data_IF_364417664700
#
_entry.id   IF_364417664700
#
_cell.length_a   1.000
_cell.length_b   1.000
_cell.length_c   1.000
_cell.angle_alpha   90.00
_cell.angle_beta   90.00
_cell.angle_gamma   90.00
#
_symmetry.space_group_name_H-M   'P 1'
#
loop_
_entity.id
_entity.type
_entity.pdbx_description
1 polymer ?
#
# COMPACT_ATOMS: atom_id res chain seq x y z
N UNK A 1 2.86 46.26 38.17
CA UNK A 1 3.25 46.14 36.37
C UNK A 1 3.46 44.60 36.37
N UNK A 2 2.65 44.31 35.38
CA UNK A 2 2.79 42.78 34.96
C UNK A 2 3.61 42.50 34.31
N UNK A 3 3.89 41.20 34.89
CA UNK A 3 4.31 40.26 33.57
C UNK A 3 3.66 38.49 33.96
N UNK A 4 3.13 38.57 33.14
CA UNK A 4 2.74 36.42 33.27
C UNK A 4 3.70 35.87 33.18
N UNK A 5 3.56 35.03 33.80
CA UNK A 5 4.40 33.64 33.71
C UNK A 5 3.63 32.13 33.19
N UNK A 6 2.88 32.63 32.31
CA UNK A 6 2.12 31.64 31.46
C UNK A 6 3.23 30.23 30.81
N UNK A 7 2.68 29.12 31.72
CA UNK A 7 3.64 28.19 31.17
C UNK A 7 2.55 27.44 30.60
N UNK A 8 2.61 27.11 29.37
CA UNK A 8 1.63 26.80 28.36
C UNK A 8 1.57 25.08 28.51
N UNK A 9 0.46 24.50 29.08
CA UNK A 9 0.45 23.19 28.89
C UNK A 9 -0.19 22.88 27.22
N UNK A 10 0.68 22.56 26.37
CA UNK A 10 0.58 21.51 25.23
C UNK A 10 0.55 20.23 25.20
N UNK A 11 0.33 19.50 26.17
CA UNK A 11 -0.34 18.37 25.27
C UNK A 11 0.96 17.28 24.48
N UNK A 12 0.90 16.27 25.35
CA UNK A 12 1.12 14.62 24.81
C UNK A 12 1.24 14.45 23.56
N UNK A 13 2.00 14.45 22.54
CA UNK A 13 2.05 13.87 21.07
C UNK A 13 2.96 13.27 20.70
N UNK A 14 4.13 12.60 21.81
CA UNK A 14 4.89 11.84 20.99
C UNK A 14 4.17 10.37 19.93
N UNK A 15 3.83 11.04 19.12
CA UNK A 15 3.40 9.85 17.78
C UNK A 15 4.62 9.48 17.47
N UNK A 16 5.72 8.79 17.92
CA UNK A 16 6.89 8.02 17.83
C UNK A 16 6.12 6.77 17.16
N UNK A 17 5.94 7.28 15.88
CA UNK A 17 5.40 5.73 15.20
C UNK A 17 6.27 4.39 14.90
N UNK A 18 6.13 4.12 16.02
CA UNK A 18 6.34 2.83 16.45
C UNK A 18 5.33 1.87 16.38
N UNK A 19 5.14 1.69 14.82
CA UNK A 19 4.52 0.51 14.63
C UNK A 19 5.05 -0.46 15.06
N UNK A 20 4.11 -1.35 16.37
CA UNK A 20 4.69 -2.33 16.92
C UNK A 20 4.99 -3.19 15.74
N UNK A 21 5.84 -3.88 16.12
CA UNK A 21 6.53 -4.52 15.36
C UNK A 21 5.89 -6.25 15.13
N UNK A 22 4.50 -6.25 15.77
CA UNK A 22 3.86 -7.78 15.69
C UNK A 22 2.10 -7.25 15.09
N UNK A 23 2.22 -5.82 14.48
CA UNK A 23 0.66 -5.78 13.87
C UNK A 23 1.05 -6.44 12.09
N UNK A 24 0.38 -7.54 12.20
CA UNK A 24 0.05 -8.32 10.77
C UNK A 24 0.92 -9.15 10.27
N UNK A 25 0.90 -10.30 11.00
CA UNK A 25 1.54 -11.47 10.59
C UNK A 25 0.69 -12.05 10.14
N UNK A 26 -0.67 -12.07 9.62
CA UNK A 26 -1.90 -12.53 9.49
C UNK A 26 -1.71 -13.60 7.87
N UNK A 27 -1.06 -14.67 8.14
CA UNK A 27 -1.30 -15.46 7.04
C UNK A 27 -2.90 -15.53 6.03
N UNK A 28 -2.32 -14.72 4.98
CA UNK A 28 -3.71 -14.89 3.80
C UNK A 28 -3.35 -15.74 3.07
N UNK A 29 -4.65 -16.79 2.15
CA UNK A 29 -4.89 -17.11 1.57
C UNK A 29 -5.25 -16.30 0.42
N UNK A 30 -4.51 -15.57 -0.77
CA UNK A 30 -5.66 -15.19 -1.52
C UNK A 30 -6.25 -15.68 -2.06
N UNK A 31 -7.38 -15.08 -2.54
CA UNK A 31 -8.36 -15.79 -4.02
C UNK A 31 -7.59 -16.09 -5.19
N UNK A 32 -7.88 -16.57 -6.04
CA UNK A 32 -6.70 -17.24 -7.02
C UNK A 32 -6.63 -16.18 -8.17
N UNK A 33 -7.56 -15.04 -8.31
CA UNK A 33 -6.55 -14.21 -9.10
C UNK A 33 -5.17 -13.12 -8.36
N UNK A 34 -6.16 -12.55 -7.10
CA UNK A 34 -4.70 -11.73 -6.58
C UNK A 34 -3.72 -12.94 -6.40
N UNK A 35 -3.40 -14.55 -6.21
CA UNK A 35 -2.35 -15.45 -6.00
C UNK A 35 -1.69 -15.48 -7.75
N UNK A 36 -2.84 -15.64 -8.97
CA UNK A 36 -1.91 -15.34 -10.04
C UNK A 36 -0.91 -14.41 -10.68
N UNK A 37 -1.25 -13.46 -10.00
CA UNK A 37 -1.01 -12.33 -9.99
C UNK A 37 0.56 -12.03 -9.24
N UNK A 38 0.47 -12.42 -8.30
CA UNK A 38 1.70 -12.88 -6.86
C UNK A 38 2.60 -13.49 -7.61
N UNK A 39 2.67 -15.25 -8.12
CA UNK A 39 3.22 -16.12 -8.80
C UNK A 39 3.72 -15.93 -10.01
N UNK A 40 3.01 -14.49 -11.16
CA UNK A 40 3.28 -13.47 -12.36
C UNK A 40 5.08 -13.30 -11.85
N UNK A 41 5.31 -13.09 -10.83
CA UNK A 41 6.22 -12.12 -10.18
C UNK A 41 7.26 -12.79 -9.05
N UNK A 42 7.22 -14.14 -9.45
CA UNK A 42 8.29 -14.93 -9.07
C UNK A 42 7.79 -15.71 -7.50
N UNK A 43 6.30 -15.48 -7.15
CA UNK A 43 5.86 -15.98 -5.30
C UNK A 43 5.82 -17.73 -6.20
N UNK A 44 6.24 -18.34 -4.78
CA UNK A 44 6.16 -19.50 -5.22
C UNK A 44 5.14 -20.33 -4.01
N UNK A 45 4.45 -19.64 -3.30
CA UNK A 45 3.71 -19.80 -2.01
C UNK A 45 2.19 -19.55 -2.38
N UNK A 46 1.48 -20.66 -1.63
CA UNK A 46 -0.06 -20.55 -1.58
C UNK A 46 -0.37 -19.62 -0.43
N UNK A 47 0.32 -19.10 0.65
CA UNK A 47 -0.19 -18.28 1.57
C UNK A 47 0.78 -16.97 1.51
N UNK A 48 -0.08 -15.72 2.11
CA UNK A 48 1.36 -14.80 2.01
C UNK A 48 0.96 -13.78 3.47
N UNK A 49 1.40 -13.29 3.52
CA UNK A 49 1.48 -12.08 4.85
C UNK A 49 0.98 -10.57 3.91
N UNK A 50 0.01 -10.39 4.59
CA UNK A 50 -0.39 -9.33 4.30
C UNK A 50 0.12 -8.20 3.81
N UNK A 51 1.61 -7.53 4.40
CA UNK A 51 2.59 -6.82 4.40
C UNK A 51 2.94 -7.34 2.94
N UNK A 52 2.82 -7.94 2.55
CA UNK A 52 3.97 -8.27 1.53
C UNK A 52 3.34 -8.21 0.30
N UNK A 53 1.54 -8.13 -0.06
CA UNK A 53 1.00 -7.88 -1.10
C UNK A 53 1.39 -6.92 -1.60
N UNK A 54 1.42 -5.85 -1.16
CA UNK A 54 1.66 -4.36 -1.78
C UNK A 54 2.99 -4.56 -2.32
N UNK A 55 3.86 -5.33 -1.86
CA UNK A 55 5.39 -5.29 -2.22
C UNK A 55 5.56 -6.09 -3.59
N UNK A 56 4.72 -7.12 -3.80
CA UNK A 56 4.64 -7.41 -4.93
C UNK A 56 3.58 -7.28 -6.07
N UNK A 57 2.91 -6.50 -5.91
CA UNK A 57 2.62 -5.51 -6.62
C UNK A 57 2.95 -4.58 -7.06
N UNK A 58 3.56 -3.72 -5.88
CA UNK A 58 4.68 -2.91 -6.64
C UNK A 58 5.49 -3.21 -7.45
N UNK A 59 6.38 -4.21 -7.15
CA UNK A 59 7.24 -4.78 -8.18
C UNK A 59 6.44 -5.78 -9.53
N UNK A 60 5.24 -6.23 -9.71
CA UNK A 60 4.23 -6.10 -10.85
C UNK A 60 4.28 -4.79 -11.66
N UNK A 61 3.56 -3.71 -11.36
CA UNK A 61 4.23 -2.58 -11.62
C UNK A 61 5.41 -2.49 -12.53
N UNK A 62 6.32 -2.45 -11.07
CA UNK A 62 7.34 -1.68 -11.81
C UNK A 62 7.68 -2.72 -13.84
N UNK A 63 7.94 -4.17 -13.33
CA UNK A 63 8.51 -4.82 -14.10
C UNK A 63 7.47 -4.77 -15.51
N UNK A 64 5.88 -4.43 -15.57
CA UNK A 64 5.32 -4.77 -16.43
C UNK A 64 5.52 -2.71 -16.89
N UNK A 65 5.93 -2.08 -15.89
CA UNK A 65 5.71 -0.53 -16.31
C UNK A 65 4.46 -0.07 -17.03
N UNK A 66 3.90 -0.24 -15.86
CA UNK A 66 2.04 0.12 -15.81
C UNK A 66 2.11 1.60 -15.52
N UNK A 67 3.14 2.18 -15.24
CA UNK A 67 3.06 3.36 -14.80
C UNK A 67 3.04 4.16 -15.58
N UNK A 68 2.32 5.27 -15.46
CA UNK A 68 2.49 6.82 -16.22
C UNK A 68 4.21 7.48 -16.07
N UNK A 69 4.95 7.79 -17.79
CA UNK A 69 6.48 7.56 -17.59
C UNK A 69 6.54 9.91 -17.02
N UNK A 70 5.54 10.14 -17.10
CA UNK A 70 5.30 11.71 -16.57
C UNK A 70 4.58 11.72 -15.32
N UNK A 71 3.86 11.05 -14.92
CA UNK A 71 3.14 10.85 -13.98
C UNK A 71 3.29 9.47 -13.17
N UNK A 72 4.49 9.07 -12.88
CA UNK A 72 4.61 7.82 -11.78
C UNK A 72 3.17 7.37 -11.09
N UNK A 73 3.10 7.79 -10.49
CA UNK A 73 1.61 7.43 -9.52
C UNK A 73 0.81 7.37 -10.08
N UNK A 74 0.14 7.25 -11.57
CA UNK A 74 -0.78 6.90 -12.25
C UNK A 74 -0.64 5.39 -12.97
N UNK A 75 -0.89 4.68 -12.39
CA UNK A 75 -0.79 3.32 -12.90
C UNK A 75 -2.02 2.86 -14.34
N UNK A 76 -2.05 2.38 -15.30
CA UNK A 76 -2.64 2.16 -16.60
C UNK A 76 -2.42 0.46 -15.99
N UNK A 77 -4.01 0.14 -16.47
CA UNK A 77 -4.44 -1.04 -16.08
C UNK A 77 -5.10 -2.27 -16.88
N UNK A 78 -5.91 -1.30 -17.52
CA UNK A 78 -7.14 -1.81 -18.45
C UNK A 78 -7.14 -3.25 -18.96
N UNK A 79 -6.24 -3.69 -19.88
CA UNK A 79 -6.25 -4.61 -20.24
C UNK A 79 -5.28 -6.06 -19.77
N UNK A 80 -5.24 -5.94 -18.39
CA UNK A 80 -4.42 -6.95 -17.47
C UNK A 80 -4.82 -7.31 -16.37
N UNK A 81 -4.16 -8.24 -15.58
CA UNK A 81 -4.58 -8.92 -14.34
C UNK A 81 -5.14 -7.82 -13.15
N UNK A 82 -3.75 -6.75 -13.30
CA UNK A 82 -4.33 -5.75 -12.49
C UNK A 82 -5.52 -5.01 -12.44
N UNK A 83 -6.05 -4.64 -13.65
CA UNK A 83 -7.38 -4.01 -14.11
C UNK A 83 -8.31 -5.22 -13.76
N UNK A 84 -8.35 -6.41 -14.24
CA UNK A 84 -9.38 -8.04 -13.81
C UNK A 84 -9.94 -7.63 -12.09
N UNK A 85 -8.46 -7.23 -11.48
CA UNK A 85 -8.23 -7.46 -9.52
C UNK A 85 -9.25 -6.08 -9.40
N UNK A 86 -8.62 -4.89 -9.75
CA UNK A 86 -9.39 -3.69 -9.41
C UNK A 86 -10.60 -3.36 -9.89
N UNK A 87 -11.18 -3.54 -11.05
CA UNK A 87 -11.99 -3.26 -11.35
C UNK A 87 -12.22 -2.23 -12.65
N UNK A 88 -11.18 -1.47 -12.38
CA UNK A 88 -10.37 -0.03 -12.98
C UNK A 88 -9.42 -0.58 -14.58
N UNK A 89 -9.56 0.84 -14.98
CA UNK A 89 -8.72 1.12 -16.40
C UNK A 89 -7.40 1.84 -15.66
N UNK A 90 -7.36 2.71 -14.94
CA UNK A 90 -6.20 3.33 -14.16
C UNK A 90 -6.59 3.52 -12.79
N UNK A 91 -5.30 4.04 -11.60
CA UNK A 91 -5.36 4.27 -10.23
C UNK A 91 -4.82 4.84 -9.99
N UNK A 92 -4.54 6.06 -9.27
CA UNK A 92 -3.50 6.50 -8.54
C UNK A 92 -2.66 6.17 -7.23
N UNK A 93 -1.44 5.59 -7.17
CA UNK A 93 -0.83 5.25 -5.52
C UNK A 93 -0.98 6.63 -4.70
N UNK A 94 -1.01 7.47 -5.29
CA UNK A 94 -1.17 8.42 -3.87
C UNK A 94 -2.47 8.51 -3.63
N UNK A 95 -3.80 7.90 -3.97
CA UNK A 95 -4.94 8.21 -3.90
C UNK A 95 -5.86 7.20 -2.67
N UNK A 96 -5.30 7.82 -1.71
CA UNK A 96 -5.68 6.93 0.04
C UNK A 96 -7.59 7.15 -0.25
N UNK A 97 -8.31 5.98 -0.34
CA UNK A 97 -9.51 6.12 -0.18
C UNK A 97 -9.77 6.25 1.04
N UNK A 98 -10.12 7.63 1.10
CA UNK A 98 -11.02 8.19 2.64
C UNK A 98 -12.59 7.39 2.67
N UNK A 99 -12.35 6.97 4.01
CA UNK A 99 -13.90 6.52 4.03
C UNK A 99 -14.87 8.03 4.52
#
# INVERSE_FOLDING_TARGET
>A
ICSTNMSLSTDDAVSTSQVPASEQETLVRPKPLPLLLLTSVGAQKDTYIMKEVPLYLGQYIMTKRLYDEKQQHIVYCSNGLLGDLFGVTSFSVKERKSR
#
